data_IF_797281509532
#
_entry.id   IF_797281509532
#
_cell.length_a   1.000
_cell.length_b   1.000
_cell.length_c   1.000
_cell.angle_alpha   90.00
_cell.angle_beta   90.00
_cell.angle_gamma   90.00
#
_symmetry.space_group_name_H-M   'P 1'
#
loop_
_entity.id
_entity.type
_entity.pdbx_description
1 polymer ?
#
# COMPACT_ATOMS: atom_id res chain seq x y z
N UNK A 1 14.57 -48.55 -42.03
CA UNK A 1 15.24 -47.51 -40.80
C UNK A 1 14.31 -47.24 -39.39
N UNK A 2 13.30 -47.81 -39.52
CA UNK A 2 12.67 -47.92 -38.41
C UNK A 2 13.01 -48.42 -36.61
N UNK A 3 14.55 -49.53 -36.84
CA UNK A 3 14.86 -49.64 -35.74
C UNK A 3 15.75 -48.92 -34.81
N UNK A 4 16.32 -47.66 -35.28
CA UNK A 4 17.26 -46.58 -34.18
C UNK A 4 15.92 -46.02 -33.38
N UNK A 5 15.09 -46.00 -33.53
CA UNK A 5 13.52 -44.90 -33.21
C UNK A 5 13.43 -46.16 -31.90
N UNK A 6 12.85 -47.61 -31.62
CA UNK A 6 12.42 -48.40 -30.80
C UNK A 6 13.82 -48.35 -29.66
N UNK A 7 14.48 -48.30 -30.03
CA UNK A 7 15.91 -48.55 -28.62
C UNK A 7 15.75 -46.94 -28.06
N UNK A 8 15.70 -45.96 -28.57
CA UNK A 8 15.60 -44.37 -27.49
C UNK A 8 13.92 -44.83 -27.14
N UNK A 9 13.23 -45.54 -27.07
CA UNK A 9 12.22 -45.52 -25.79
C UNK A 9 12.36 -46.37 -24.96
N UNK A 10 13.36 -47.71 -24.61
CA UNK A 10 13.67 -48.38 -23.68
C UNK A 10 14.52 -47.93 -22.48
N UNK A 11 15.06 -46.64 -23.02
CA UNK A 11 15.50 -46.18 -21.65
C UNK A 11 15.35 -44.27 -21.41
N UNK A 12 13.92 -44.38 -21.45
CA UNK A 12 13.38 -43.79 -20.77
C UNK A 12 12.52 -44.29 -19.22
N UNK A 13 13.05 -43.91 -18.63
CA UNK A 13 12.81 -44.84 -16.81
C UNK A 13 11.93 -43.50 -16.61
N UNK A 14 10.49 -43.85 -16.84
CA UNK A 14 9.55 -42.84 -16.60
C UNK A 14 9.23 -42.62 -15.12
N UNK A 15 8.99 -41.06 -14.65
CA UNK A 15 8.51 -40.92 -13.44
C UNK A 15 7.76 -42.40 -13.09
N UNK A 16 7.39 -42.37 -11.78
CA UNK A 16 6.75 -43.60 -11.01
C UNK A 16 5.05 -42.32 -10.83
N UNK A 17 3.82 -42.60 -10.72
CA UNK A 17 2.54 -42.05 -9.88
C UNK A 17 3.35 -41.99 -8.90
N UNK A 18 3.56 -42.96 -8.00
CA UNK A 18 3.82 -42.75 -6.67
C UNK A 18 5.00 -41.90 -5.96
N UNK A 19 5.93 -41.80 -6.93
CA UNK A 19 6.70 -40.32 -6.55
C UNK A 19 6.17 -39.25 -6.78
N UNK A 20 4.86 -39.26 -7.72
CA UNK A 20 4.23 -37.52 -8.14
C UNK A 20 3.54 -37.74 -6.41
N UNK A 21 2.55 -38.57 -6.51
CA UNK A 21 1.51 -38.71 -5.11
C UNK A 21 2.23 -38.29 -3.64
N UNK A 22 3.23 -38.68 -3.52
CA UNK A 22 4.43 -38.76 -2.38
C UNK A 22 4.36 -36.98 -2.08
N UNK A 23 4.91 -36.44 -3.38
CA UNK A 23 5.57 -34.93 -3.43
C UNK A 23 4.32 -34.07 -3.14
N UNK A 24 3.23 -34.69 -4.30
CA UNK A 24 1.88 -33.74 -3.94
C UNK A 24 1.27 -33.67 -2.52
N UNK A 25 1.07 -34.91 -1.85
CA UNK A 25 1.19 -34.83 0.10
C UNK A 25 1.95 -34.16 0.63
N UNK A 26 3.09 -34.05 0.38
CA UNK A 26 4.36 -33.01 1.23
C UNK A 26 3.52 -31.96 0.97
N UNK A 27 3.84 -31.18 -0.19
CA UNK A 27 3.34 -30.12 -0.86
C UNK A 27 2.49 -29.59 0.19
N UNK A 28 1.20 -30.25 -0.29
CA UNK A 28 -0.54 -29.80 0.41
C UNK A 28 -0.09 -29.82 2.33
N UNK A 29 0.69 -30.48 3.14
CA UNK A 29 0.64 -30.23 4.47
C UNK A 29 1.45 -29.14 4.77
N UNK A 30 2.42 -28.87 4.01
CA UNK A 30 3.36 -27.75 3.88
C UNK A 30 2.69 -26.68 3.67
N UNK A 31 1.56 -26.30 2.16
CA UNK A 31 1.38 -25.04 2.21
C UNK A 31 0.32 -24.61 2.90
N UNK A 32 -0.11 -26.04 3.83
CA UNK A 32 -1.53 -25.87 4.54
C UNK A 32 -1.25 -24.75 6.18
N UNK A 33 0.07 -24.79 6.39
CA UNK A 33 0.59 -24.25 7.27
C UNK A 33 1.43 -22.60 6.56
N UNK A 34 1.57 -22.81 5.81
CA UNK A 34 2.53 -21.32 5.24
C UNK A 34 1.65 -20.49 4.32
N UNK A 35 0.23 -20.64 4.12
CA UNK A 35 -0.29 -20.01 2.92
C UNK A 35 -1.05 -18.56 4.17
N UNK A 36 -1.70 -19.16 5.09
CA UNK A 36 -1.88 -18.06 5.97
C UNK A 36 -1.08 -17.20 6.55
N UNK A 37 -0.03 -17.77 6.82
CA UNK A 37 1.44 -16.63 7.32
C UNK A 37 2.05 -15.88 6.08
N UNK A 38 2.14 -16.12 5.20
CA UNK A 38 2.59 -15.41 3.90
C UNK A 38 1.55 -14.24 3.45
N UNK A 39 0.31 -14.62 3.64
CA UNK A 39 -0.94 -13.86 3.29
C UNK A 39 -0.59 -12.85 4.49
N UNK A 40 -0.40 -13.12 5.62
CA UNK A 40 0.04 -11.96 7.17
C UNK A 40 0.79 -10.72 6.59
N UNK A 41 1.78 -11.97 6.12
CA UNK A 41 2.92 -11.19 6.01
C UNK A 41 2.77 -9.51 4.54
N UNK A 42 2.49 -10.37 3.74
CA UNK A 42 2.01 -9.55 2.52
C UNK A 42 1.31 -8.65 2.93
N UNK A 43 0.01 -8.39 3.86
CA UNK A 43 -0.66 -7.80 4.08
C UNK A 43 0.31 -6.78 5.13
N UNK A 44 0.48 -7.20 5.94
CA UNK A 44 1.62 -6.24 7.07
C UNK A 44 2.77 -5.56 6.14
N UNK A 45 3.09 -5.80 5.05
CA UNK A 45 4.47 -4.92 4.09
C UNK A 45 3.28 -4.38 3.20
N UNK A 46 2.11 -3.95 3.01
CA UNK A 46 1.21 -3.20 2.27
C UNK A 46 1.08 -2.17 3.33
N UNK A 47 0.59 -2.24 4.49
CA UNK A 47 0.37 -1.54 5.24
C UNK A 47 1.64 -0.41 5.42
N UNK A 48 2.71 -0.99 5.69
CA UNK A 48 3.83 -0.35 5.58
C UNK A 48 4.26 0.31 4.56
N UNK A 49 3.91 -0.20 3.57
CA UNK A 49 4.23 0.84 2.36
C UNK A 49 3.11 1.80 2.48
N UNK A 50 2.26 1.91 2.69
CA UNK A 50 0.30 2.87 2.96
C UNK A 50 1.61 4.06 4.17
N UNK A 51 1.76 3.42 5.09
CA UNK A 51 2.48 3.80 5.62
C UNK A 51 3.48 4.89 5.54
N UNK A 52 4.51 4.54 4.88
CA UNK A 52 5.33 5.45 4.52
C UNK A 52 5.26 6.82 3.19
N UNK A 53 4.06 6.02 2.27
CA UNK A 53 3.30 6.99 1.45
C UNK A 53 2.62 8.04 2.13
N UNK A 54 1.82 7.76 3.10
CA UNK A 54 1.13 8.87 3.65
C UNK A 54 2.04 9.97 4.45
N UNK A 55 3.24 9.20 4.94
CA UNK A 55 4.05 9.85 5.86
C UNK A 55 4.71 11.17 4.92
N UNK A 56 5.55 10.71 3.80
CA UNK A 56 6.16 11.26 2.52
C UNK A 56 4.93 12.06 2.45
N UNK A 57 4.06 12.04 2.25
CA UNK A 57 3.06 13.09 1.51
C UNK A 57 2.71 14.00 2.41
N UNK A 58 2.66 13.87 3.79
CA UNK A 58 2.49 14.96 5.24
C UNK A 58 3.31 15.23 4.71
N UNK A 59 4.44 15.09 5.30
CA UNK A 59 5.86 15.95 4.95
C UNK A 59 6.00 17.43 3.92
N UNK A 60 5.67 16.68 2.67
CA UNK A 60 5.57 17.46 1.63
C UNK A 60 4.45 18.34 1.89
N UNK A 61 3.53 17.68 1.93
CA UNK A 61 2.33 18.91 2.15
C UNK A 61 2.75 20.31 3.12
N UNK A 62 3.45 19.54 4.36
CA UNK A 62 3.58 20.61 5.81
C UNK A 62 4.86 21.84 4.86
N UNK A 63 5.43 21.53 4.36
CA UNK A 63 6.86 22.34 3.89
C UNK A 63 6.10 22.87 2.90
N UNK A 64 5.35 22.71 1.73
CA UNK A 64 4.58 23.63 0.42
C UNK A 64 3.09 24.11 1.40
N UNK A 65 2.98 24.53 2.37
CA UNK A 65 2.19 25.06 3.37
C UNK A 65 2.97 26.31 4.15
N UNK A 66 3.88 25.58 4.88
CA UNK A 66 4.44 26.68 5.41
C UNK A 66 5.67 27.71 4.47
N UNK A 67 5.53 26.93 3.34
CA UNK A 67 6.23 27.95 2.27
C UNK A 67 5.11 29.12 2.04
N UNK A 68 4.00 28.66 1.66
CA UNK A 68 3.25 29.59 0.96
C UNK A 68 2.54 30.64 2.29
N UNK A 69 2.39 30.03 3.66
CA UNK A 69 2.61 31.07 4.70
C UNK A 69 3.66 31.99 5.32
N UNK A 70 4.78 31.64 4.81
CA UNK A 70 5.94 32.58 4.83
C UNK A 70 5.70 33.56 4.24
N UNK A 71 5.08 33.61 2.81
CA UNK A 71 4.88 34.87 2.08
C UNK A 71 3.98 35.98 1.91
N UNK A 72 3.79 37.47 2.15
CA UNK A 72 3.00 37.90 2.11
C UNK A 72 1.92 38.35 0.94
N UNK A 73 2.12 36.80 0.25
CA UNK A 73 1.10 36.68 -0.75
C UNK A 73 -0.51 37.18 0.16
N UNK A 74 -1.58 37.68 -1.06
CA UNK A 74 -3.25 38.22 -0.10
C UNK A 74 -4.00 36.87 -0.86
N UNK A 75 -3.40 36.14 -1.46
CA UNK A 75 -4.16 35.00 -1.85
C UNK A 75 -3.24 33.71 -1.98
N UNK A 76 -3.78 32.54 -0.86
CA UNK A 76 -3.21 31.08 -0.68
C UNK A 76 -3.83 30.39 -1.87
N UNK A 77 -2.60 29.94 -2.67
CA UNK A 77 -3.65 28.99 -3.41
C UNK A 77 -2.81 27.43 -2.78
N UNK A 78 -3.87 27.18 -2.24
CA UNK A 78 -3.33 25.52 -1.40
C UNK A 78 -3.05 24.48 -2.45
N UNK A 79 -1.98 23.75 -2.11
CA UNK A 79 -1.46 22.84 -2.75
C UNK A 79 -2.62 21.47 -3.32
N UNK A 80 -2.41 21.17 -4.65
CA UNK A 80 -3.61 20.08 -5.12
C UNK A 80 -2.73 18.77 -5.87
N UNK A 81 -0.98 18.43 -5.27
CA UNK A 81 -0.54 17.86 -4.82
C UNK A 81 0.70 17.76 -4.07
N UNK A 82 0.90 16.19 -4.01
CA UNK A 82 2.07 16.56 -2.38
C UNK A 82 2.60 14.90 -2.84
N UNK A 83 3.55 14.68 -3.02
CA UNK A 83 4.94 13.62 -3.19
C UNK A 83 4.07 12.81 -4.71
N UNK A 84 3.93 13.36 -5.48
CA UNK A 84 2.58 12.41 -6.51
C UNK A 84 1.35 11.95 -6.40
N UNK A 85 0.81 12.25 -4.82
CA UNK A 85 -0.37 11.82 -4.58
C UNK A 85 -1.36 13.47 -5.14
N UNK A 86 -2.63 13.21 -5.19
CA UNK A 86 -3.70 14.32 -5.51
C UNK A 86 -4.03 14.81 -3.90
N UNK A 87 -4.02 15.75 -3.77
CA UNK A 87 -4.30 16.28 -2.43
C UNK A 87 -5.48 17.19 -2.30
N UNK A 88 -6.17 17.64 -1.68
CA UNK A 88 -7.72 18.39 -1.95
C UNK A 88 -7.73 19.01 -0.24
N UNK A 89 -7.50 19.87 0.12
CA UNK A 89 -8.05 20.93 0.90
C UNK A 89 -9.51 21.02 1.43
N UNK A 90 -10.10 20.62 2.89
CA UNK A 90 -11.33 20.16 3.18
C UNK A 90 -11.60 21.63 3.96
N UNK A 91 -11.94 22.32 4.12
CA UNK A 91 -12.49 23.32 5.12
C UNK A 91 -12.67 23.19 6.54
N UNK A 92 -11.82 23.56 7.24
CA UNK A 92 -12.49 23.80 9.06
C UNK A 92 -13.55 23.76 9.69
N UNK A 93 -13.69 22.67 10.22
CA UNK A 93 -15.26 21.76 10.64
C UNK A 93 -16.16 21.55 9.47
N UNK A 94 -15.77 21.45 7.92
CA UNK A 94 -16.03 19.92 7.72
C UNK A 94 -15.84 18.96 8.61
N UNK A 95 -17.07 17.79 7.82
CA UNK A 95 -16.82 16.57 8.32
C UNK A 95 -15.34 16.36 7.22
N UNK A 96 -14.30 15.47 8.09
CA UNK A 96 -13.21 15.25 8.02
C UNK A 96 -13.49 13.68 7.47
N UNK A 97 -13.22 13.35 6.35
CA UNK A 97 -13.23 12.18 5.25
C UNK A 97 -11.63 11.51 4.51
N UNK A 98 -11.87 10.35 4.30
CA UNK A 98 -11.20 9.63 4.09
C UNK A 98 -11.51 9.82 1.92
N UNK A 99 -10.54 9.80 1.59
CA UNK A 99 -10.90 10.52 -0.33
C UNK A 99 -11.35 8.63 -0.76
N UNK A 100 -11.72 8.71 -1.74
CA UNK A 100 -12.19 7.15 -2.07
C UNK A 100 -11.13 6.61 -3.00
N UNK A 101 -10.51 7.70 -3.85
CA UNK A 101 -10.46 6.49 -5.07
C UNK A 101 -8.52 6.50 -4.36
N UNK A 102 -7.56 5.76 -4.81
CA UNK A 102 -6.13 5.51 -4.99
C UNK A 102 -5.23 6.80 -5.04
N UNK A 103 -4.08 6.86 -4.30
CA UNK A 103 -3.19 7.89 -4.50
C UNK A 103 -4.14 8.70 -4.53
N UNK A 104 -5.30 9.24 -3.57
CA UNK A 104 -5.30 10.38 -3.25
C UNK A 104 -5.37 10.98 -1.83
N UNK A 105 -5.17 12.31 -1.03
CA UNK A 105 -5.30 12.59 -0.31
C UNK A 105 -6.03 13.83 0.41
N UNK A 106 -6.60 13.88 1.50
CA UNK A 106 -7.35 15.02 1.99
C UNK A 106 -6.99 16.00 2.96
N UNK A 107 -6.84 16.75 3.23
CA UNK A 107 -6.26 17.84 4.18
C UNK A 107 -7.16 18.91 5.17
N UNK A 108 -6.65 19.41 6.05
CA UNK A 108 -7.40 20.96 6.67
C UNK A 108 -5.74 21.78 7.04
N UNK A 109 -5.96 22.89 6.98
CA UNK A 109 -5.32 23.63 7.24
C UNK A 109 -5.97 24.70 8.05
N UNK A 110 -5.09 25.22 9.42
CA UNK A 110 -5.34 26.14 10.32
C UNK A 110 -4.66 27.00 10.51
N UNK A 111 -4.52 28.55 10.22
CA UNK A 111 -3.39 28.98 10.59
C UNK A 111 -1.55 28.99 10.33
N UNK A 112 -1.85 28.35 9.14
CA UNK A 112 -0.92 27.83 8.40
C UNK A 112 -0.43 26.41 8.42
N UNK A 113 -1.08 26.28 8.90
CA UNK A 113 -0.57 24.92 9.89
C UNK A 113 -1.57 23.55 9.55
N UNK A 114 -1.04 22.27 8.85
CA UNK A 114 -1.83 21.44 8.89
C UNK A 114 -2.58 21.02 9.99
N UNK A 115 -3.83 20.67 10.15
CA UNK A 115 -4.53 20.05 11.26
C UNK A 115 -4.84 18.75 11.39
N UNK A 116 -5.48 18.27 9.81
CA UNK A 116 -5.99 17.23 9.40
C UNK A 116 -5.17 16.41 8.10
N UNK A 117 -5.17 15.24 7.82
CA UNK A 117 -4.65 14.64 6.84
C UNK A 117 -5.46 13.53 7.01
N UNK A 118 -5.34 13.00 5.84
CA UNK A 118 -5.96 11.42 5.14
C UNK A 118 -5.45 11.40 3.84
N UNK A 119 -5.10 10.28 3.82
CA UNK A 119 -4.75 9.28 2.58
C UNK A 119 -5.45 7.83 2.53
N UNK A 120 -5.30 7.85 1.55
CA UNK A 120 -5.62 5.99 0.76
C UNK A 120 -5.30 5.65 -0.36
N UNK A 121 -4.29 4.68 -0.80
CA UNK A 121 -3.70 3.85 -1.35
C UNK A 121 -4.57 2.65 -2.15
N UNK A 122 -6.21 3.02 -1.77
CA UNK A 122 -6.77 1.85 -2.78
C UNK A 122 -7.24 0.73 -1.76
N UNK A 123 -6.53 0.65 -1.11
CA UNK A 123 -6.76 -0.48 -0.01
C UNK A 123 -7.06 -0.40 1.88
N UNK A 124 -5.89 0.37 1.94
CA UNK A 124 -5.49 0.74 3.02
C UNK A 124 -6.03 2.47 3.32
N UNK A 125 -6.08 3.07 4.68
CA UNK A 125 -6.09 4.06 5.08
C UNK A 125 -5.45 4.91 5.86
N UNK A 126 -4.91 5.87 5.55
CA UNK A 126 -3.97 6.66 6.80
C UNK A 126 -4.34 8.31 7.00
N UNK A 127 -4.60 8.56 8.72
CA UNK A 127 -5.79 9.70 9.36
C UNK A 127 -4.46 9.48 9.94
N UNK A 128 -4.07 11.22 9.71
CA UNK A 128 -3.36 12.05 11.01
C UNK A 128 -4.25 13.19 11.43
N UNK A 129 -4.15 13.72 13.10
CA UNK A 129 -4.82 14.87 13.20
C UNK A 129 -3.61 14.96 14.26
N UNK A 130 -3.78 16.58 14.23
CA UNK A 130 -2.63 17.37 14.90
C UNK A 130 -2.68 16.67 16.84
N UNK A 131 -3.80 16.71 16.96
CA UNK A 131 -3.89 16.23 18.78
C UNK A 131 -3.70 14.78 18.71
N UNK A 132 -4.22 13.76 18.18
CA UNK A 132 -4.10 12.41 18.28
C UNK A 132 -2.95 11.59 17.64
N UNK A 133 -2.69 12.54 16.47
CA UNK A 133 -1.20 11.78 15.75
C UNK A 133 -1.89 10.70 14.37
N UNK A 134 -1.40 9.39 14.09
CA UNK A 134 -1.36 9.16 13.49
C UNK A 134 -2.28 7.87 13.67
N UNK A 135 -3.62 7.17 12.63
CA UNK A 135 -4.25 6.17 13.12
C UNK A 135 -5.08 5.98 11.33
N UNK A 136 -6.14 4.70 11.60
CA UNK A 136 -6.52 4.54 10.27
C UNK A 136 -6.04 2.96 10.40
N UNK A 137 -6.39 1.86 8.91
CA UNK A 137 -5.86 1.17 8.84
C UNK A 137 -4.61 0.37 8.61
N UNK A 138 -3.66 1.41 8.01
CA UNK A 138 -2.89 1.05 7.72
C UNK A 138 -1.52 1.32 9.14
N UNK A 139 -1.93 1.90 10.17
CA UNK A 139 -1.35 2.12 11.25
C UNK A 139 -1.57 1.26 12.84
N UNK A 140 -2.79 0.29 12.20
CA UNK A 140 -2.95 -0.69 13.14
C UNK A 140 -1.90 -2.21 12.81
#
# INVERSE_FOLDING_TARGET
MVKKLRENRKNKKGFTLVELIVVIVIILVLSAVMVPNVLKYVEKSQKANCKADAGTILVDLQAQIADLYSTENITVTLPTTAAGATVTSVAAGATQVVPKNKNEANYTVTDGEVTYFSYFNGKFNAIWTKDVGWSGTCMD
#
